data_IF_676176305579
#
_entry.id   IF_676176305579
#
_cell.length_a   1.000
_cell.length_b   1.000
_cell.length_c   1.000
_cell.angle_alpha   90.00
_cell.angle_beta   90.00
_cell.angle_gamma   90.00
#
_symmetry.space_group_name_H-M   'P 1'
#
loop_
_entity.id
_entity.type
_entity.pdbx_description
1 polymer ?
#
# COMPACT_ATOMS: atom_id res chain seq x y z
N UNK A 1 112.26 19.35 -23.02
CA UNK A 1 110.79 18.51 -23.76
C UNK A 1 109.95 19.28 -22.69
N UNK A 2 108.85 19.97 -23.12
CA UNK A 2 108.27 20.66 -22.85
C UNK A 2 106.84 20.06 -22.73
N UNK A 3 106.01 20.04 -21.38
CA UNK A 3 104.94 19.10 -21.05
C UNK A 3 103.59 19.65 -21.00
N UNK A 4 103.64 19.42 -23.06
CA UNK A 4 102.00 19.65 -23.24
C UNK A 4 101.04 18.89 -22.81
N UNK A 5 101.35 17.36 -22.21
CA UNK A 5 100.59 16.56 -21.50
C UNK A 5 99.36 17.35 -20.84
N UNK A 6 99.86 18.39 -19.47
CA UNK A 6 99.09 18.83 -19.19
C UNK A 6 98.15 19.88 -18.93
N UNK A 7 98.19 20.85 -20.10
CA UNK A 7 97.63 22.43 -20.62
C UNK A 7 96.17 21.83 -20.77
N UNK A 8 96.44 20.51 -22.05
CA UNK A 8 95.66 20.05 -22.68
C UNK A 8 94.35 19.40 -21.95
N UNK A 9 94.78 18.51 -21.08
CA UNK A 9 94.47 17.83 -20.08
C UNK A 9 93.05 18.27 -19.02
N UNK A 10 93.80 20.28 -18.54
CA UNK A 10 93.11 20.70 -17.76
C UNK A 10 92.01 21.72 -18.76
N UNK A 11 92.35 21.91 -20.12
CA UNK A 11 91.05 22.40 -20.58
C UNK A 11 90.44 21.89 -20.94
N UNK A 12 90.35 20.23 -21.14
CA UNK A 12 89.28 19.04 -21.80
C UNK A 12 88.01 18.73 -20.47
N UNK A 13 89.14 18.74 -18.89
CA UNK A 13 88.37 18.77 -17.65
C UNK A 13 87.20 20.97 -17.51
N UNK A 14 87.55 21.25 -18.16
CA UNK A 14 87.11 22.21 -17.83
C UNK A 14 86.33 22.14 -19.36
N UNK A 15 85.54 22.13 -19.81
CA UNK A 15 84.81 21.94 -21.09
C UNK A 15 83.84 21.24 -20.79
N UNK A 16 84.09 19.72 -19.72
CA UNK A 16 82.39 18.64 -18.98
C UNK A 16 81.95 19.58 -18.74
N UNK A 17 80.58 19.78 -19.50
CA UNK A 17 79.20 20.13 -18.82
C UNK A 17 78.91 19.73 -17.22
N UNK A 18 79.58 20.81 -16.52
CA UNK A 18 79.10 19.88 -14.97
C UNK A 18 77.30 19.83 -14.84
N UNK A 19 76.66 19.10 -15.47
CA UNK A 19 75.64 19.51 -15.03
C UNK A 19 74.92 18.94 -13.33
N UNK A 20 74.42 19.81 -12.98
CA UNK A 20 73.54 19.54 -12.04
C UNK A 20 73.10 18.62 -11.01
N UNK A 21 73.37 18.21 -10.24
CA UNK A 21 72.64 17.23 -9.79
C UNK A 21 70.74 16.88 -9.94
N UNK A 22 70.48 16.11 -10.58
CA UNK A 22 69.00 16.09 -11.15
C UNK A 22 68.24 16.61 -9.43
N UNK A 23 67.77 17.73 -9.43
CA UNK A 23 66.82 17.81 -8.22
C UNK A 23 65.45 17.68 -8.41
N UNK A 24 65.07 16.68 -7.81
CA UNK A 24 63.69 16.59 -8.00
C UNK A 24 62.87 18.18 -7.62
N UNK A 25 61.79 18.40 -8.39
CA UNK A 25 61.24 19.75 -8.60
C UNK A 25 59.66 20.03 -8.37
N UNK A 26 59.09 20.39 -7.26
CA UNK A 26 57.82 20.23 -7.36
C UNK A 26 57.05 21.03 -6.69
N UNK A 27 55.83 21.51 -7.48
CA UNK A 27 54.75 22.59 -6.66
C UNK A 27 54.01 22.14 -6.12
N UNK A 28 53.53 22.06 -4.73
CA UNK A 28 52.74 21.62 -4.54
C UNK A 28 51.40 22.61 -3.88
N UNK A 29 50.13 22.44 -3.85
CA UNK A 29 49.09 23.50 -3.32
C UNK A 29 48.16 22.82 -2.55
N UNK A 30 48.09 23.53 -1.20
CA UNK A 30 47.49 23.20 -0.31
C UNK A 30 46.18 24.39 0.25
N UNK A 31 45.06 23.67 0.29
CA UNK A 31 44.26 24.63 0.58
C UNK A 31 43.61 23.92 2.09
N UNK A 32 42.94 25.13 2.46
CA UNK A 32 42.64 25.19 4.07
C UNK A 32 40.93 24.67 4.33
N UNK A 33 40.52 24.28 3.28
CA UNK A 33 38.87 23.73 3.03
C UNK A 33 38.88 23.48 1.32
N UNK A 34 38.14 22.32 1.14
CA UNK A 34 37.69 22.23 -0.54
C UNK A 34 36.16 22.31 -0.90
N UNK A 35 35.26 23.14 0.42
CA UNK A 35 34.29 23.66 0.02
C UNK A 35 33.59 24.39 0.94
N UNK A 36 33.18 25.72 0.62
CA UNK A 36 31.83 26.68 1.34
C UNK A 36 30.96 25.47 1.90
N UNK A 37 30.66 25.71 2.73
CA UNK A 37 29.06 24.91 3.38
C UNK A 37 28.53 26.12 3.89
N UNK A 38 27.59 26.17 2.85
CA UNK A 38 26.68 27.67 3.16
C UNK A 38 24.85 26.85 4.22
N UNK A 39 25.23 26.81 5.37
CA UNK A 39 23.89 26.53 5.96
C UNK A 39 22.47 27.30 5.55
N UNK A 40 21.04 26.62 5.92
CA UNK A 40 20.48 27.37 5.66
C UNK A 40 19.95 28.88 5.78
N UNK A 41 20.46 29.25 6.97
CA UNK A 41 20.90 30.80 7.22
C UNK A 41 21.70 30.93 6.70
N UNK A 42 22.55 31.24 5.48
CA UNK A 42 22.93 31.78 4.25
C UNK A 42 24.45 32.38 4.52
N UNK A 43 24.73 31.66 6.21
CA UNK A 43 25.90 31.87 6.56
C UNK A 43 26.87 30.79 5.93
N UNK A 44 28.19 31.25 4.67
CA UNK A 44 28.86 30.21 4.84
C UNK A 44 30.23 30.52 5.56
N UNK A 45 30.58 28.28 5.27
CA UNK A 45 31.64 28.13 6.39
C UNK A 45 32.65 27.74 6.07
N UNK A 46 34.01 27.78 5.79
CA UNK A 46 34.84 28.98 6.29
C UNK A 46 34.62 30.35 5.21
N UNK A 47 34.79 31.62 6.26
CA UNK A 47 34.42 32.58 5.59
C UNK A 47 35.61 32.84 4.09
N UNK A 48 36.74 32.52 4.53
CA UNK A 48 37.51 32.13 3.45
C UNK A 48 38.46 30.95 3.37
N UNK A 49 39.18 30.76 1.95
CA UNK A 49 39.58 29.51 1.80
C UNK A 49 41.33 29.56 1.37
N UNK A 50 42.33 29.58 2.16
CA UNK A 50 43.94 29.76 1.59
C UNK A 50 44.65 28.61 0.61
N UNK A 51 45.12 29.01 -0.23
CA UNK A 51 45.81 28.29 -0.85
C UNK A 51 47.17 28.32 -0.62
N UNK A 52 48.31 28.05 0.06
CA UNK A 52 49.40 28.02 0.14
C UNK A 52 50.10 26.88 -1.14
N UNK A 53 50.85 27.66 -1.67
CA UNK A 53 51.78 27.09 -2.29
C UNK A 53 53.38 27.05 -2.22
N UNK A 54 53.53 25.73 -1.72
CA UNK A 54 54.97 24.79 -1.17
C UNK A 54 55.78 24.76 -2.63
N UNK A 55 56.77 24.92 -2.27
CA UNK A 55 57.62 24.93 -3.48
C UNK A 55 59.05 23.79 -3.24
N UNK A 56 59.38 22.96 -3.62
CA UNK A 56 60.33 21.82 -3.38
C UNK A 56 61.64 22.32 -3.98
N UNK A 57 62.82 22.19 -4.27
CA UNK A 57 63.92 22.67 -5.13
C UNK A 57 63.51 23.85 -5.78
N UNK A 58 62.87 24.77 -5.65
CA UNK A 58 62.48 25.57 -6.89
C UNK A 58 62.34 27.05 -5.78
N UNK A 59 62.14 27.78 -6.43
CA UNK A 59 62.31 29.50 -5.72
C UNK A 59 61.55 30.62 -6.30
N UNK A 60 60.81 31.27 -5.79
CA UNK A 60 60.31 32.32 -6.65
C UNK A 60 58.36 32.41 -6.47
N UNK A 61 57.88 33.58 -6.96
CA UNK A 61 56.62 33.84 -7.18
C UNK A 61 55.78 33.28 -7.53
N UNK A 62 54.83 32.45 -7.30
CA UNK A 62 53.91 31.57 -7.97
C UNK A 62 52.86 32.23 -8.22
N UNK A 63 52.46 32.39 -9.35
CA UNK A 63 51.52 32.95 -10.42
C UNK A 63 50.10 32.25 -9.76
N UNK A 64 48.74 32.42 -9.77
CA UNK A 64 47.69 31.77 -9.43
C UNK A 64 46.62 32.01 -10.53
N UNK A 65 45.69 31.28 -10.64
CA UNK A 65 44.63 31.79 -11.73
C UNK A 65 43.31 30.73 -11.22
N UNK A 66 42.27 31.33 -11.29
CA UNK A 66 40.64 30.37 -11.06
C UNK A 66 40.30 30.83 -12.59
N UNK A 67 39.55 29.58 -12.54
CA UNK A 67 39.02 28.74 -13.78
C UNK A 67 37.83 29.57 -14.11
N UNK A 68 37.40 30.64 -13.47
CA UNK A 68 36.36 31.58 -13.58
C UNK A 68 36.96 32.96 -13.30
N UNK A 69 35.65 33.85 -13.16
CA UNK A 69 35.85 35.03 -12.67
C UNK A 69 36.05 35.28 -11.35
N UNK A 70 36.30 34.47 -10.65
CA UNK A 70 36.04 34.62 -9.35
C UNK A 70 37.95 35.48 -8.60
N UNK A 71 37.32 36.08 -7.84
CA UNK A 71 38.58 37.17 -7.13
C UNK A 71 39.27 36.49 -6.36
N UNK A 72 41.24 36.19 -6.46
CA UNK A 72 41.80 35.61 -5.45
C UNK A 72 42.73 37.35 -5.03
N UNK A 73 42.43 37.23 -3.23
CA UNK A 73 43.64 37.98 -2.49
C UNK A 73 44.95 37.03 -2.92
N UNK A 74 46.22 38.32 -3.14
CA UNK A 74 47.60 37.54 -2.83
C UNK A 74 48.09 37.88 -1.99
N UNK A 75 49.01 37.10 -1.13
CA UNK A 75 49.99 37.45 -0.02
C UNK A 75 51.48 36.91 -0.28
N UNK A 76 52.19 36.95 -1.08
CA UNK A 76 53.11 36.01 -0.81
C UNK A 76 53.08 34.70 -2.20
N UNK A 77 53.14 33.94 -1.55
CA UNK A 77 52.91 32.66 -1.96
C UNK A 77 51.77 32.08 -1.45
N UNK A 78 50.54 32.54 -1.00
CA UNK A 78 49.48 32.24 -0.66
C UNK A 78 48.19 33.07 -1.19
N UNK A 79 47.08 32.14 -1.79
CA UNK A 79 46.00 32.84 -2.52
C UNK A 79 44.64 32.79 -1.69
N UNK A 80 43.70 33.80 -1.47
CA UNK A 80 42.69 33.33 -0.79
C UNK A 80 41.51 33.53 -1.18
N UNK A 81 40.90 32.90 -1.46
CA UNK A 81 39.62 33.04 -2.00
C UNK A 81 38.61 33.24 -0.71
N UNK A 82 37.46 34.49 -0.72
CA UNK A 82 36.45 34.17 -0.25
C UNK A 82 35.18 33.71 -0.71
N UNK A 83 33.75 33.72 0.36
CA UNK A 83 32.66 32.74 -0.39
C UNK A 83 32.10 34.01 -1.98
N UNK A 84 32.31 35.61 -0.92
CA UNK A 84 31.52 36.63 -2.01
C UNK A 84 32.58 36.87 -3.10
N UNK A 85 33.44 36.08 -3.40
CA UNK A 85 34.49 36.62 -4.16
C UNK A 85 34.34 35.33 -4.96
N UNK A 86 33.90 33.98 -4.70
CA UNK A 86 33.81 32.85 -5.66
C UNK A 86 32.31 33.04 -6.75
N UNK A 87 32.79 32.94 -7.75
CA UNK A 87 31.86 32.82 -8.84
C UNK A 87 31.31 31.47 -9.00
N UNK A 88 30.24 31.46 -9.26
CA UNK A 88 29.97 30.51 -9.67
C UNK A 88 29.58 28.80 -8.57
N UNK A 89 29.04 27.84 -8.61
CA UNK A 89 29.24 26.86 -7.43
C UNK A 89 30.37 26.06 -7.22
N UNK A 90 31.26 26.18 -8.43
CA UNK A 90 32.65 25.56 -8.46
C UNK A 90 33.76 25.94 -8.97
N UNK A 91 34.97 26.22 -8.61
CA UNK A 91 36.02 26.57 -9.39
C UNK A 91 36.98 25.87 -8.74
N UNK A 92 38.07 25.75 -9.84
CA UNK A 92 39.46 25.53 -10.29
C UNK A 92 40.46 26.57 -9.92
N UNK A 93 40.96 26.09 -8.72
CA UNK A 93 42.18 27.05 -8.43
C UNK A 93 43.74 26.64 -8.88
N UNK A 94 44.54 26.92 -9.80
CA UNK A 94 45.75 26.63 -10.35
C UNK A 94 46.98 27.85 -10.06
N UNK A 95 47.67 26.66 -9.74
CA UNK A 95 49.15 27.95 -8.97
C UNK A 95 49.93 27.17 -10.18
N UNK A 96 50.92 28.11 -10.57
CA UNK A 96 51.83 28.22 -11.78
C UNK A 96 52.98 28.53 -11.39
N UNK A 97 54.35 27.70 -11.74
CA UNK A 97 55.62 28.35 -11.52
C UNK A 97 56.19 27.85 -13.01
N UNK A 98 57.47 28.81 -13.94
CA UNK A 98 58.42 28.92 -14.66
C UNK A 98 59.72 28.39 -13.65
N UNK A 99 60.14 27.42 -13.90
CA UNK A 99 61.56 26.86 -13.14
C UNK A 99 63.03 26.01 -14.52
N UNK A 100 63.68 27.01 -14.63
CA UNK A 100 64.56 26.57 -15.84
C UNK A 100 63.70 26.21 -17.11
N UNK A 101 62.64 26.65 -17.57
CA UNK A 101 62.45 26.78 -18.98
C UNK A 101 61.53 25.59 -18.54
N UNK A 102 60.61 24.99 -17.89
CA UNK A 102 59.56 24.47 -17.18
C UNK A 102 58.65 24.72 -16.45
N UNK A 103 56.94 24.72 -17.07
CA UNK A 103 56.33 25.22 -16.00
C UNK A 103 56.07 24.17 -15.13
N UNK A 104 55.57 24.70 -13.63
CA UNK A 104 54.72 23.57 -12.88
C UNK A 104 53.79 24.20 -12.64
N UNK A 105 52.39 23.13 -12.54
CA UNK A 105 51.18 23.19 -12.33
C UNK A 105 50.74 22.65 -10.59
N UNK A 106 49.71 23.14 -10.45
CA UNK A 106 49.67 22.55 -9.42
C UNK A 106 47.79 22.80 -8.96
N UNK A 107 46.69 21.82 -9.36
CA UNK A 107 45.27 22.43 -8.90
C UNK A 107 44.52 22.09 -7.84
N UNK A 108 43.75 22.84 -7.10
CA UNK A 108 42.60 22.84 -6.22
C UNK A 108 41.32 23.56 -6.61
N UNK A 109 40.24 22.16 -6.48
CA UNK A 109 39.07 22.59 -6.50
C UNK A 109 38.15 23.09 -5.44
N UNK A 110 36.99 23.90 -5.37
CA UNK A 110 36.79 24.43 -3.99
C UNK A 110 35.30 24.69 -4.69
N UNK A 111 34.26 23.95 -4.31
CA UNK A 111 33.11 24.34 -4.14
C UNK A 111 31.71 24.81 -3.51
N UNK A 112 31.03 25.05 -3.41
CA UNK A 112 29.51 25.54 -2.75
C UNK A 112 28.78 24.43 -2.71
N UNK A 113 28.22 23.75 -1.15
CA UNK A 113 27.88 23.22 -0.60
C UNK A 113 26.81 23.67 0.13
N UNK A 114 25.06 23.52 -0.21
CA UNK A 114 23.93 24.13 0.39
C UNK A 114 23.45 23.25 1.08
N UNK A 115 23.19 23.34 2.31
CA UNK A 115 21.88 22.28 3.20
C UNK A 115 20.93 22.76 2.35
N UNK A 116 19.60 21.35 2.41
CA UNK A 116 18.57 21.40 1.70
C UNK A 116 17.41 22.19 2.93
N UNK A 117 16.62 22.44 2.96
CA UNK A 117 15.52 23.02 3.12
C UNK A 117 15.24 21.71 3.86
N UNK A 118 14.32 22.17 5.64
CA UNK A 118 13.72 21.30 6.28
C UNK A 118 12.51 20.98 5.36
N UNK A 119 12.48 19.71 4.86
CA UNK A 119 11.14 18.94 4.41
C UNK A 119 9.71 19.36 5.41
N UNK A 120 8.48 19.59 4.57
CA UNK A 120 6.69 19.24 5.38
C UNK A 120 7.33 17.98 6.39
N UNK A 121 6.26 17.96 7.09
CA UNK A 121 5.94 16.81 8.13
C UNK A 121 5.06 16.58 8.43
N UNK A 122 4.41 14.89 7.94
CA UNK A 122 2.92 14.60 8.75
C UNK A 122 3.08 15.02 10.41
N UNK A 123 1.37 15.19 10.51
CA UNK A 123 0.82 15.20 12.32
C UNK A 123 -0.85 14.20 12.09
N UNK A 124 -0.96 13.96 13.33
CA UNK A 124 -2.11 13.75 13.39
C UNK A 124 -2.12 14.00 14.74
N UNK A 125 -4.12 14.15 15.45
CA UNK A 125 -4.47 14.50 16.25
C UNK A 125 -6.10 13.65 16.44
N UNK A 126 -5.83 13.62 17.87
CA UNK A 126 -7.11 12.82 18.21
C UNK A 126 -7.99 13.32 19.28
N UNK A 127 -9.39 13.34 18.76
CA UNK A 127 -10.52 14.28 19.29
C UNK A 127 -11.92 13.02 20.04
N UNK A 128 -12.06 12.60 21.26
CA UNK A 128 -13.60 11.73 21.24
C UNK A 128 -14.44 12.83 21.68
N UNK A 129 -15.71 12.26 21.25
CA UNK A 129 -16.53 12.98 21.63
C UNK A 129 -17.94 12.13 21.85
N UNK A 130 -19.20 12.76 21.95
CA UNK A 130 -20.43 11.50 22.40
C UNK A 130 -21.70 12.32 21.35
N UNK A 131 -20.85 12.93 20.54
CA UNK A 131 -21.68 13.60 19.14
C UNK A 131 -22.12 12.52 18.35
N UNK A 132 -23.26 12.40 17.49
CA UNK A 132 -23.19 11.39 16.36
C UNK A 132 -22.17 11.75 15.25
N UNK A 133 -22.27 12.57 15.18
CA UNK A 133 -21.13 13.23 13.97
C UNK A 133 -19.91 14.46 14.38
N UNK A 134 -18.99 14.48 13.92
CA UNK A 134 -18.33 15.83 13.66
C UNK A 134 -18.57 16.58 12.58
N UNK A 135 -18.98 17.66 12.64
CA UNK A 135 -19.20 18.49 11.34
C UNK A 135 -17.69 18.48 10.55
N UNK A 136 -17.78 18.78 9.40
CA UNK A 136 -16.94 18.72 8.10
C UNK A 136 -16.11 20.15 8.24
N UNK A 137 -16.58 21.53 8.42
CA UNK A 137 -16.51 22.98 8.36
C UNK A 137 -15.79 23.25 9.39
N UNK A 138 -14.36 23.69 9.34
CA UNK A 138 -13.62 24.33 7.75
C UNK A 138 -13.37 22.99 7.96
N UNK A 139 -12.63 22.99 6.23
CA UNK A 139 -12.41 21.98 5.84
C UNK A 139 -10.82 22.17 5.81
N UNK A 140 -10.11 22.57 5.93
CA UNK A 140 -9.00 22.88 7.00
C UNK A 140 -8.86 24.48 7.96
N UNK A 141 -8.17 23.98 8.80
CA UNK A 141 -7.42 24.68 9.73
C UNK A 141 -5.80 25.20 10.22
N UNK A 142 -5.51 25.88 10.20
CA UNK A 142 -4.46 26.42 10.93
C UNK A 142 -3.71 27.13 11.79
N UNK A 143 -2.88 25.97 12.52
CA UNK A 143 -2.60 26.23 13.72
C UNK A 143 -1.16 26.58 13.93
N UNK A 144 -0.27 28.11 14.65
CA UNK A 144 1.20 28.13 14.67
C UNK A 144 2.03 26.75 15.31
N UNK A 145 3.13 26.93 15.05
CA UNK A 145 3.72 25.57 15.91
C UNK A 145 3.31 23.83 14.82
N UNK A 146 4.68 23.66 15.46
CA UNK A 146 4.52 21.84 15.24
C UNK A 146 3.98 20.63 16.12
N UNK A 147 3.38 21.31 17.28
CA UNK A 147 3.20 20.70 18.71
C UNK A 147 1.64 21.55 18.52
N UNK A 148 1.30 21.94 17.89
CA UNK A 148 0.16 22.82 17.93
C UNK A 148 -1.75 22.16 17.92
N UNK A 149 -2.41 22.14 18.43
CA UNK A 149 -3.47 21.12 17.72
C UNK A 149 -4.58 22.24 17.17
N UNK A 150 -5.68 21.81 16.31
CA UNK A 150 -6.90 22.31 16.43
C UNK A 150 -7.86 22.84 17.17
N UNK A 151 -8.26 24.23 17.77
CA UNK A 151 -9.06 24.77 18.76
C UNK A 151 -10.06 23.97 19.15
N UNK A 152 -10.56 24.36 20.51
CA UNK A 152 -12.07 23.61 21.02
C UNK A 152 -12.88 24.00 20.03
N UNK A 153 -13.54 23.10 20.32
CA UNK A 153 -14.37 22.87 19.51
C UNK A 153 -14.84 23.62 17.67
N UNK A 154 -13.44 23.26 17.37
CA UNK A 154 -13.47 23.05 15.94
C UNK A 154 -14.56 22.76 14.94
N UNK A 155 -14.54 21.10 15.59
CA UNK A 155 -15.61 20.85 14.41
C UNK A 155 -17.05 19.86 15.59
N UNK A 156 -16.98 20.49 16.54
CA UNK A 156 -17.94 20.03 17.10
C UNK A 156 -17.70 20.43 18.57
N UNK A 157 -18.73 21.04 19.42
CA UNK A 157 -18.98 21.26 21.10
C UNK A 157 -18.33 20.14 21.61
N UNK A 158 -17.56 20.49 22.81
CA UNK A 158 -16.94 20.10 23.78
C UNK A 158 -15.53 18.88 23.01
N UNK A 159 -15.20 19.09 21.54
CA UNK A 159 -14.00 18.63 21.47
C UNK A 159 -12.90 19.32 21.62
N UNK A 160 -11.77 18.42 21.98
CA UNK A 160 -10.55 18.76 22.54
C UNK A 160 -9.37 17.75 21.59
N UNK A 161 -8.30 18.46 21.07
CA UNK A 161 -7.64 17.88 20.20
C UNK A 161 -6.26 17.44 21.01
N UNK A 162 -5.85 15.76 20.82
CA UNK A 162 -4.66 15.94 21.33
C UNK A 162 -3.51 14.89 20.36
N UNK A 163 -2.46 14.83 20.40
CA UNK A 163 -1.38 13.83 19.55
C UNK A 163 -1.75 12.32 20.01
N UNK A 164 -2.16 12.02 20.96
CA UNK A 164 -2.37 10.84 21.45
C UNK A 164 -3.65 10.60 21.72
N UNK A 165 -4.02 8.88 20.98
CA UNK A 165 -5.96 8.71 21.04
C UNK A 165 -6.13 8.57 22.44
N UNK A 166 -7.61 9.60 22.96
CA UNK A 166 -7.81 9.21 24.17
C UNK A 166 -8.39 8.15 24.49
N UNK A 167 -8.60 7.68 25.90
CA UNK A 167 -9.63 6.87 26.11
C UNK A 167 -11.03 6.88 26.36
N UNK A 168 -11.69 6.51 25.26
CA UNK A 168 -13.57 6.08 25.14
C UNK A 168 -14.46 5.11 25.52
N UNK A 169 -15.30 5.10 26.12
CA UNK A 169 -16.50 4.38 26.67
C UNK A 169 -17.00 3.71 25.64
N UNK A 170 -18.69 3.25 25.63
CA UNK A 170 -19.72 2.97 25.03
C UNK A 170 -20.34 4.45 24.71
N UNK A 171 -20.68 4.56 23.48
CA UNK A 171 -21.63 5.78 23.62
C UNK A 171 -20.52 6.74 23.16
N UNK A 172 -18.94 7.08 23.43
CA UNK A 172 -18.34 8.09 22.66
C UNK A 172 -17.89 7.30 21.25
N UNK A 173 -17.16 8.56 20.46
CA UNK A 173 -16.53 7.72 18.86
C UNK A 173 -15.31 8.54 19.39
N UNK A 174 -14.43 8.19 18.39
CA UNK A 174 -12.82 8.70 18.39
C UNK A 174 -13.12 8.70 17.06
N UNK A 175 -12.65 10.45 16.82
CA UNK A 175 -12.47 11.12 15.68
C UNK A 175 -11.02 11.06 16.17
N UNK A 176 -9.97 11.72 14.23
CA UNK A 176 -8.78 11.77 13.42
C UNK A 176 -8.56 12.70 12.86
N UNK A 177 -8.06 13.77 12.73
CA UNK A 177 -7.59 14.55 12.21
C UNK A 177 -5.69 14.54 11.23
N UNK A 178 -5.69 14.42 10.41
CA UNK A 178 -4.49 14.23 9.89
C UNK A 178 -4.32 16.06 9.08
N UNK A 179 -2.41 16.30 9.68
CA UNK A 179 -1.77 17.67 9.53
C UNK A 179 -0.60 17.39 8.65
N UNK A 180 -0.41 18.60 8.27
CA UNK A 180 0.94 18.89 7.62
C UNK A 180 1.61 19.89 7.94
N UNK A 181 2.82 19.68 8.90
CA UNK A 181 3.42 21.12 9.29
C UNK A 181 4.22 21.57 8.19
N UNK A 182 4.33 22.58 7.90
CA UNK A 182 5.45 23.29 6.79
C UNK A 182 6.56 24.60 7.86
N UNK A 183 8.13 23.89 8.42
CA UNK A 183 8.86 24.19 8.64
C UNK A 183 8.98 25.96 8.37
N UNK A 184 8.77 26.21 7.13
CA UNK A 184 9.08 27.55 6.40
C UNK A 184 8.11 28.59 6.83
N UNK A 185 6.93 28.45 6.85
CA UNK A 185 6.09 29.19 7.49
C UNK A 185 5.55 28.82 8.83
N UNK A 186 5.77 27.86 9.72
CA UNK A 186 6.03 27.89 11.37
C UNK A 186 4.69 27.43 11.70
N UNK A 187 3.82 26.78 10.62
CA UNK A 187 2.06 26.38 10.51
C UNK A 187 1.78 25.34 10.46
N UNK A 188 1.06 24.24 11.11
CA UNK A 188 0.63 23.10 10.89
C UNK A 188 -0.97 23.63 9.83
N UNK A 189 -0.95 22.28 9.04
CA UNK A 189 -2.40 22.96 8.22
C UNK A 189 -3.23 21.54 8.58
N UNK A 190 -4.25 21.53 9.11
CA UNK A 190 -5.40 20.37 9.83
C UNK A 190 -6.26 20.28 8.72
N UNK A 191 -6.67 18.59 8.04
CA UNK A 191 -7.97 18.60 7.96
C UNK A 191 -8.78 18.25 8.52
N UNK A 192 -9.88 18.52 8.48
CA UNK A 192 -11.51 17.84 8.55
C UNK A 192 -11.24 16.66 8.89
N UNK A 193 -11.62 16.61 10.47
CA UNK A 193 -12.13 15.06 11.10
C UNK A 193 -12.64 13.68 10.75
N UNK A 194 -12.43 12.39 10.87
CA UNK A 194 -13.16 11.41 9.97
C UNK A 194 -12.98 10.73 11.34
N UNK A 195 -13.91 9.65 11.53
CA UNK A 195 -14.01 8.66 12.61
C UNK A 195 -13.30 7.29 12.16
N UNK A 196 -12.06 7.27 13.98
CA UNK A 196 -11.39 6.67 13.41
C UNK A 196 -11.72 5.35 14.05
N UNK A 197 -12.33 5.49 15.31
CA UNK A 197 -13.09 4.21 15.98
C UNK A 197 -14.28 4.56 16.63
N UNK A 198 -15.15 3.32 16.62
CA UNK A 198 -16.56 3.39 17.43
C UNK A 198 -16.57 2.23 18.43
N UNK A 199 -16.51 2.65 19.78
CA UNK A 199 -17.27 1.32 20.96
C UNK A 199 -18.21 1.15 20.94
N UNK A 200 -19.23 0.46 21.18
CA UNK A 200 -20.49 0.00 21.12
C UNK A 200 -20.92 -1.20 21.59
N UNK A 201 -21.55 -1.70 22.42
CA UNK A 201 -21.94 -2.82 23.05
C UNK A 201 -22.73 -3.75 21.94
N UNK A 202 -24.07 -3.08 21.35
CA UNK A 202 -25.26 -3.59 20.51
C UNK A 202 -25.56 -2.33 19.65
N UNK A 203 -25.38 -2.48 18.34
CA UNK A 203 -25.60 -1.90 17.18
C UNK A 203 -27.13 -2.54 16.83
N UNK A 204 -28.21 -1.62 16.71
CA UNK A 204 -29.58 -2.13 16.62
C UNK A 204 -29.91 -2.07 15.05
N UNK A 205 -29.21 -1.26 14.43
CA UNK A 205 -29.50 -0.49 12.80
C UNK A 205 -28.59 -0.34 11.86
N UNK A 206 -27.99 -1.00 11.26
CA UNK A 206 -26.76 -1.09 10.32
C UNK A 206 -27.42 -1.23 8.84
N UNK A 207 -26.52 -0.34 8.41
CA UNK A 207 -26.71 -0.64 6.75
C UNK A 207 -25.62 -0.17 6.28
N UNK A 208 -24.72 -1.60 5.50
CA UNK A 208 -23.38 -1.62 5.43
C UNK A 208 -22.84 -2.23 3.97
N UNK A 209 -22.27 -1.91 3.31
CA UNK A 209 -21.31 -2.76 2.08
C UNK A 209 -20.03 -3.61 3.06
N UNK A 210 -20.51 -5.03 3.50
CA UNK A 210 -19.58 -5.86 4.06
C UNK A 210 -19.13 -6.14 2.92
N UNK A 211 -17.54 -6.26 2.70
CA UNK A 211 -16.76 -7.50 2.60
C UNK A 211 -16.74 -8.65 3.06
N UNK A 212 -15.30 -9.15 3.48
CA UNK A 212 -15.27 -10.43 4.30
C UNK A 212 -15.55 -10.13 5.63
N UNK A 213 -16.76 -10.87 6.26
CA UNK A 213 -17.31 -10.57 7.63
C UNK A 213 -16.26 -11.92 8.14
N UNK A 214 -15.61 -11.97 9.03
CA UNK A 214 -15.30 -13.15 10.67
C UNK A 214 -16.36 -12.40 11.66
N UNK A 215 -17.65 -13.66 11.77
CA UNK A 215 -18.02 -13.62 12.79
C UNK A 215 -17.97 -15.04 13.84
N UNK A 216 -19.18 -14.76 14.44
CA UNK A 216 -19.84 -16.12 15.41
C UNK A 216 -20.97 -16.48 14.39
N UNK A 217 -21.86 -17.05 15.73
CA UNK A 217 -23.25 -17.60 14.73
C UNK A 217 -24.02 -16.45 14.64
N UNK A 218 -24.37 -16.40 12.97
CA UNK A 218 -25.17 -15.34 12.67
C UNK A 218 -26.72 -15.94 12.67
N UNK A 219 -27.47 -15.19 14.20
CA UNK A 219 -29.00 -15.70 14.35
C UNK A 219 -29.81 -14.95 13.90
N UNK A 220 -31.11 -15.12 13.53
CA UNK A 220 -32.53 -14.50 13.03
C UNK A 220 -32.14 -13.96 11.96
N UNK A 221 -31.20 -14.31 10.81
CA UNK A 221 -30.75 -13.55 9.50
C UNK A 221 -31.43 -14.07 8.39
N UNK A 222 -32.04 -13.29 7.43
CA UNK A 222 -32.27 -13.68 6.36
C UNK A 222 -31.54 -13.19 5.19
N UNK A 223 -30.50 -13.94 4.12
CA UNK A 223 -29.82 -13.96 3.49
C UNK A 223 -30.47 -14.05 2.02
N UNK A 224 -30.60 -12.74 1.33
CA UNK A 224 -31.13 -12.83 0.12
C UNK A 224 -30.26 -12.32 -0.82
N UNK A 225 -30.28 -12.38 -2.26
CA UNK A 225 -29.49 -11.96 -3.50
C UNK A 225 -29.48 -12.58 -5.05
N UNK A 226 -29.42 -11.86 -6.13
CA UNK A 226 -29.60 -11.94 -7.10
C UNK A 226 -30.99 -11.10 -7.69
N UNK A 227 -31.26 -11.01 -9.09
CA UNK A 227 -32.49 -9.61 -9.17
C UNK A 227 -33.43 -10.22 -9.12
N UNK A 228 -33.82 -11.50 -8.92
CA UNK A 228 -35.03 -12.61 -8.45
C UNK A 228 -35.63 -11.97 -7.00
N UNK A 229 -34.78 -11.39 -6.03
CA UNK A 229 -35.05 -11.67 -4.67
C UNK A 229 -34.76 -10.21 -3.80
N UNK A 230 -35.26 -8.69 -4.22
CA UNK A 230 -34.63 -7.88 -3.86
C UNK A 230 -35.05 -7.73 -2.71
N UNK A 231 -35.93 -8.34 -1.80
CA UNK A 231 -36.66 -8.10 -0.42
C UNK A 231 -36.19 -9.37 0.02
N UNK A 232 -36.62 -9.39 1.94
CA UNK A 232 -36.18 -10.47 2.89
C UNK A 232 -37.38 -10.91 2.91
N UNK A 233 -38.74 -11.10 1.70
CA UNK A 233 -39.97 -11.98 1.95
C UNK A 233 -39.35 -13.25 1.38
N UNK A 234 -40.10 -14.24 2.28
CA UNK A 234 -39.82 -15.43 1.62
C UNK A 234 -41.32 -15.43 0.77
N UNK A 235 -40.55 -15.84 -0.78
CA UNK A 235 -41.20 -16.30 -1.83
C UNK A 235 -40.54 -16.45 -3.38
N UNK A 236 -41.15 -16.87 -3.51
CA UNK A 236 -40.71 -16.88 -5.22
C UNK A 236 -40.94 -15.68 -6.15
N UNK A 237 -39.97 -15.27 -6.73
CA UNK A 237 -40.30 -14.08 -7.40
C UNK A 237 -41.04 -14.28 -8.64
N UNK A 238 -42.10 -13.02 -8.67
CA UNK A 238 -42.92 -12.69 -9.69
C UNK A 238 -42.20 -12.01 -11.12
N UNK A 239 -40.86 -11.41 -10.71
CA UNK A 239 -40.17 -10.31 -11.86
C UNK A 239 -39.60 -11.41 -12.97
N UNK A 240 -39.81 -12.17 -12.99
CA UNK A 240 -39.14 -12.93 -13.70
C UNK A 240 -37.17 -13.69 -13.56
N UNK A 241 -36.77 -12.96 -12.39
CA UNK A 241 -35.50 -12.88 -12.31
C UNK A 241 -35.20 -14.59 -11.60
N UNK A 242 -33.67 -14.49 -11.06
CA UNK A 242 -33.58 -15.91 -10.54
C UNK A 242 -32.68 -15.12 -9.47
N UNK A 243 -32.09 -16.49 -8.44
CA UNK A 243 -31.40 -15.45 -7.22
C UNK A 243 -31.45 -16.73 -6.42
N UNK A 244 -31.12 -16.19 -5.18
CA UNK A 244 -31.30 -17.16 -3.32
C UNK A 244 -31.93 -16.42 -2.48
N UNK A 245 -32.78 -17.58 -1.84
CA UNK A 245 -33.53 -16.53 -0.62
C UNK A 245 -33.22 -18.08 0.66
N UNK A 246 -32.72 -17.39 1.30
CA UNK A 246 -32.61 -18.84 3.00
C UNK A 246 -32.79 -17.42 4.29
N UNK A 247 -34.17 -18.06 4.67
CA UNK A 247 -34.78 -17.69 6.01
C UNK A 247 -35.19 -18.66 7.18
N UNK A 248 -36.05 -18.28 8.28
CA UNK A 248 -36.38 -19.91 9.34
C UNK A 248 -37.22 -20.01 8.18
N UNK A 249 -38.45 -19.73 7.42
CA UNK A 249 -39.42 -19.99 6.18
C UNK A 249 -38.45 -21.64 5.45
N UNK A 250 -37.12 -21.69 5.19
CA UNK A 250 -36.58 -22.73 3.85
C UNK A 250 -35.25 -21.77 3.26
N UNK A 251 -34.91 -22.57 2.38
CA UNK A 251 -34.00 -22.46 1.13
C UNK A 251 -35.19 -21.91 -0.06
N UNK A 252 -34.89 -21.18 -1.16
CA UNK A 252 -35.14 -20.89 -1.87
C UNK A 252 -33.74 -20.92 -3.05
N UNK A 253 -33.62 -21.62 -4.22
CA UNK A 253 -32.87 -21.41 -5.21
C UNK A 253 -33.51 -21.52 -6.88
N UNK A 254 -32.83 -20.37 -7.14
CA UNK A 254 -33.78 -19.78 -8.94
C UNK A 254 -35.38 -19.12 -8.70
N UNK A 255 -36.13 -19.59 -9.19
CA UNK A 255 -37.27 -19.81 -9.54
C UNK A 255 -38.43 -20.29 -10.69
N UNK A 256 -39.24 -21.13 -9.74
CA UNK A 256 -40.27 -21.57 -10.20
C UNK A 256 -41.35 -21.25 -11.20
N UNK A 257 -41.58 -19.95 -11.59
CA UNK A 257 -42.16 -19.05 -12.35
C UNK A 257 -41.67 -18.86 -13.95
N UNK A 258 -40.50 -19.24 -13.80
CA UNK A 258 -39.71 -18.81 -15.35
C UNK A 258 -39.29 -20.64 -15.42
N UNK A 259 -39.10 -20.57 -17.03
CA UNK A 259 -38.21 -21.98 -17.30
C UNK A 259 -36.91 -21.86 -17.01
N UNK A 260 -36.53 -22.93 -15.97
CA UNK A 260 -35.44 -22.85 -15.49
C UNK A 260 -35.35 -23.93 -14.86
N UNK A 261 -33.97 -23.80 -13.56
CA UNK A 261 -34.09 -24.82 -12.69
C UNK A 261 -33.97 -24.13 -11.36
N UNK A 262 -35.23 -24.65 -10.28
CA UNK A 262 -35.49 -24.27 -9.23
C UNK A 262 -35.23 -25.01 -7.69
N UNK A 263 -34.96 -24.65 -6.96
CA UNK A 263 -34.98 -25.65 -5.77
C UNK A 263 -35.23 -24.95 -4.73
N UNK A 264 -36.14 -26.08 -3.72
CA UNK A 264 -36.83 -24.71 -2.64
C UNK A 264 -37.07 -26.34 -1.57
N UNK A 265 -35.92 -26.00 -0.38
CA UNK A 265 -36.46 -26.49 0.94
C UNK A 265 -36.87 -25.37 2.10
N UNK A 266 -38.41 -26.45 2.50
CA UNK A 266 -39.34 -25.48 3.85
C UNK A 266 -38.43 -26.09 4.63
N UNK A 267 -38.49 -25.36 6.23
CA UNK A 267 -38.48 -25.19 7.05
C UNK A 267 -39.64 -26.74 7.99
N UNK A 268 -40.21 -27.11 6.95
CA UNK A 268 -41.55 -28.09 7.15
C UNK A 268 -40.83 -29.22 6.68
N UNK A 269 -39.94 -29.47 6.07
CA UNK A 269 -38.99 -30.81 5.20
C UNK A 269 -39.80 -31.13 4.15
N UNK A 270 -40.78 -30.00 3.57
CA UNK A 270 -41.15 -30.42 1.69
C UNK A 270 -39.82 -29.53 1.25
N UNK A 271 -39.65 -30.67 0.38
CA UNK A 271 -38.46 -30.26 -1.09
C UNK A 271 -39.03 -30.54 -2.38
N UNK A 272 -38.31 -29.50 -3.35
CA UNK A 272 -38.85 -29.45 -4.45
C UNK A 272 -38.26 -28.86 -5.83
N UNK A 273 -37.53 -29.81 -6.62
CA UNK A 273 -36.78 -29.60 -7.73
C UNK A 273 -38.02 -30.26 -9.16
N UNK A 274 -36.74 -29.30 -10.13
CA UNK A 274 -38.01 -30.24 -11.35
C UNK A 274 -37.34 -31.57 -10.86
N UNK A 275 -38.25 -32.63 -11.52
CA UNK A 275 -38.24 -33.95 -11.38
C UNK A 275 -38.37 -34.53 -10.13
N UNK A 276 -38.41 -34.07 -8.90
CA UNK A 276 -38.43 -34.71 -7.65
C UNK A 276 -39.32 -33.60 -6.63
N UNK A 277 -40.14 -34.10 -6.05
CA UNK A 277 -41.08 -33.65 -4.92
C UNK A 277 -40.96 -34.76 -3.53
N UNK A 278 -40.62 -33.85 -2.39
CA UNK A 278 -40.56 -34.79 -1.30
C UNK A 278 -41.93 -33.83 -0.52
N UNK A 279 -43.02 -34.59 0.05
CA UNK A 279 -44.08 -34.22 0.48
C UNK A 279 -43.72 -34.43 2.20
N UNK A 280 -43.71 -33.71 2.96
CA UNK A 280 -43.25 -34.45 4.44
C UNK A 280 -44.00 -35.31 5.31
N UNK A 281 -43.89 -36.12 5.87
CA UNK A 281 -45.18 -36.79 6.64
C UNK A 281 -45.78 -35.73 7.79
N UNK A 282 -46.50 -36.50 8.45
CA UNK A 282 -47.32 -35.81 9.27
C UNK A 282 -47.29 -36.82 10.46
N UNK A 283 -47.37 -36.46 11.64
CA UNK A 283 -47.76 -37.33 13.04
C UNK A 283 -49.20 -38.78 12.36
N UNK A 284 -48.95 -39.97 12.24
CA UNK A 284 -49.94 -40.71 10.92
C UNK A 284 -49.83 -41.28 9.67
N UNK A 285 -49.10 -40.24 8.96
CA UNK A 285 -49.12 -40.38 7.66
C UNK A 285 -47.23 -40.34 7.49
N UNK A 286 -46.76 -40.88 6.16
CA UNK A 286 -45.48 -41.75 5.52
C UNK A 286 -45.30 -40.42 4.96
N UNK A 287 -43.71 -39.59 5.13
CA UNK A 287 -43.65 -39.23 3.82
C UNK A 287 -43.83 -39.55 2.57
N UNK A 288 -43.49 -38.29 1.39
CA UNK A 288 -44.00 -38.84 0.08
C UNK A 288 -42.72 -38.54 -0.89
N UNK A 289 -41.98 -39.15 -1.25
CA UNK A 289 -41.28 -38.98 -2.61
C UNK A 289 -41.96 -39.43 -3.83
N UNK A 290 -42.18 -38.18 -4.73
CA UNK A 290 -42.59 -38.74 -6.29
C UNK A 290 -41.22 -37.92 -7.37
N UNK A 291 -41.14 -38.64 -7.80
CA UNK A 291 -40.30 -38.82 -9.15
C UNK A 291 -41.09 -38.50 -10.40
N UNK A 292 -40.09 -37.63 -11.18
CA UNK A 292 -40.92 -37.34 -12.84
C UNK A 292 -39.85 -37.73 -13.68
N UNK A 293 -39.89 -38.17 -14.83
CA UNK A 293 -39.18 -38.31 -15.71
C UNK A 293 -38.35 -39.95 -15.78
N UNK A 294 -37.43 -40.43 -16.19
CA UNK A 294 -36.92 -41.58 -16.87
C UNK A 294 -35.61 -41.96 -15.53
N UNK A 295 -36.05 -42.78 -14.70
CA UNK A 295 -34.90 -43.77 -14.14
C UNK A 295 -34.33 -44.46 -14.87
N UNK A 296 -33.11 -43.80 -14.90
CA UNK A 296 -32.33 -44.28 -15.52
C UNK A 296 -31.01 -45.17 -14.57
N UNK A 297 -30.46 -46.25 -14.90
CA UNK A 297 -29.80 -47.07 -14.58
C UNK A 297 -29.60 -47.25 -12.46
N UNK A 298 -31.73 -47.53 -12.36
CA UNK A 298 -31.99 -47.41 -10.90
C UNK A 298 -31.25 -48.70 -10.96
N UNK A 299 -30.95 -49.47 -9.39
CA UNK A 299 -30.95 -50.46 -9.01
C UNK A 299 -30.99 -50.23 -7.33
N UNK A 300 -32.24 -51.18 -6.93
CA UNK A 300 -32.74 -50.95 -5.63
C UNK A 300 -33.81 -51.70 -5.09
N UNK A 301 -34.04 -51.78 -3.54
CA UNK A 301 -35.07 -53.32 -3.20
C UNK A 301 -35.91 -52.52 -3.46
N UNK A 302 -37.43 -53.03 -3.65
CA UNK A 302 -38.34 -52.57 -3.73
C UNK A 302 -39.38 -53.46 -3.23
N UNK A 303 -40.28 -52.88 -2.41
CA UNK A 303 -41.07 -53.72 -1.27
C UNK A 303 -42.49 -53.78 -2.46
N UNK A 304 -42.83 -53.22 -3.17
CA UNK A 304 -43.71 -53.09 -4.12
C UNK A 304 -43.88 -52.03 -5.19
N UNK A 305 -43.72 -52.85 -6.15
CA UNK A 305 -43.76 -51.57 -7.92
C UNK A 305 -45.32 -52.22 -8.20
N UNK A 306 -45.83 -51.19 -8.14
CA UNK A 306 -47.09 -51.16 -8.76
C UNK A 306 -47.53 -50.35 -10.30
N UNK A 307 -47.82 -50.06 -11.16
CA UNK A 307 -47.88 -49.19 -12.61
C UNK A 307 -49.78 -48.10 -11.98
N UNK A 308 -50.45 -48.72 -10.84
CA UNK A 308 -51.39 -47.83 -10.47
C UNK A 308 -52.11 -48.56 -9.06
N UNK A 309 -52.51 -47.58 -8.10
CA UNK A 309 -53.71 -47.91 -6.97
C UNK A 309 -54.45 -48.48 -6.95
N UNK A 310 -55.43 -48.22 -7.79
CA UNK A 310 -56.40 -49.40 -8.26
C UNK A 310 -56.44 -49.80 -9.12
N UNK A 311 -57.81 -50.55 -9.96
CA UNK A 311 -58.17 -51.14 -11.15
C UNK A 311 -56.98 -51.94 -11.94
N UNK A 312 -56.77 -51.55 -13.08
CA UNK A 312 -56.12 -52.30 -13.91
C UNK A 312 -54.30 -52.03 -13.76
N UNK A 313 -53.98 -52.87 -13.05
CA UNK A 313 -52.38 -53.00 -12.89
C UNK A 313 -51.68 -54.09 -12.92
N UNK A 314 -50.37 -53.96 -13.19
CA UNK A 314 -49.47 -54.94 -12.83
C UNK A 314 -48.83 -54.56 -11.29
N UNK A 315 -48.70 -55.52 -10.21
CA UNK A 315 -47.77 -55.25 -9.25
C UNK A 315 -46.56 -56.42 -9.39
N UNK A 316 -45.67 -55.80 -8.82
CA UNK A 316 -44.54 -56.73 -8.47
C UNK A 316 -43.89 -56.56 -7.06
N UNK A 317 -44.52 -57.38 -6.12
CA UNK A 317 -44.31 -57.46 -4.64
C UNK A 317 -44.11 -59.09 -4.23
N UNK A 318 -43.05 -58.98 -3.77
CA UNK A 318 -42.40 -60.51 -2.73
C UNK A 318 -41.81 -61.19 -3.75
N UNK A 319 -42.26 -62.29 -3.97
CA UNK A 319 -42.03 -63.58 -5.11
C UNK A 319 -42.52 -63.52 -6.59
N UNK A 320 -43.61 -62.87 -6.76
CA UNK A 320 -44.38 -62.52 -7.85
C UNK A 320 -44.80 -61.65 -8.01
N UNK A 321 -44.92 -61.31 -9.47
CA UNK A 321 -45.55 -60.70 -10.18
C UNK A 321 -47.62 -60.77 -10.59
N UNK A 322 -47.92 -60.04 -10.69
CA UNK A 322 -49.78 -60.03 -11.00
C UNK A 322 -49.82 -59.10 -11.62
N UNK A 323 -50.86 -59.66 -12.10
CA UNK A 323 -51.72 -58.53 -12.82
C UNK A 323 -53.39 -58.33 -12.85
N UNK A 324 -53.83 -57.33 -13.26
CA UNK A 324 -55.24 -57.11 -12.65
C UNK A 324 -55.83 -56.62 -13.71
N UNK A 325 -56.80 -56.74 -13.79
CA UNK A 325 -57.81 -56.26 -14.35
C UNK A 325 -58.60 -54.16 -14.02
N UNK A 326 -59.19 -54.36 -14.92
CA UNK A 326 -60.25 -52.42 -14.52
C UNK A 326 -60.96 -52.83 -13.69
N UNK A 327 -61.41 -54.12 -12.87
CA UNK A 327 -62.33 -54.01 -11.99
C UNK A 327 -61.33 -54.79 -10.56
N UNK A 328 -60.04 -54.81 -10.75
CA UNK A 328 -59.19 -55.36 -9.54
C UNK A 328 -59.42 -56.70 -9.81
N UNK A 329 -60.43 -57.48 -10.64
CA UNK A 329 -59.80 -58.80 -10.20
C UNK A 329 -58.47 -59.06 -10.94
N UNK A 330 -57.63 -59.86 -10.23
CA UNK A 330 -56.54 -60.76 -10.72
C UNK A 330 -56.54 -61.82 -12.08
N UNK A 331 -55.75 -61.47 -12.97
CA UNK A 331 -56.24 -62.30 -14.52
C UNK A 331 -55.03 -62.92 -14.58
N UNK A 332 -53.82 -62.64 -14.12
CA UNK A 332 -52.49 -63.62 -14.19
C UNK A 332 -51.81 -63.47 -12.83
N UNK A 333 -50.90 -64.19 -12.58
CA UNK A 333 -49.79 -64.47 -12.05
C UNK A 333 -48.34 -65.17 -12.45
N UNK A 334 -47.08 -64.83 -12.18
CA UNK A 334 -45.95 -65.39 -12.07
C UNK A 334 -45.19 -65.35 -11.33
N UNK A 335 -44.37 -66.94 -10.77
CA UNK A 335 -43.47 -66.53 -9.81
C UNK A 335 -43.83 -67.10 -8.18
N UNK A 336 -45.27 -67.64 -8.56
CA UNK A 336 -45.67 -68.15 -7.03
C UNK A 336 -45.83 -69.74 -7.40
N UNK A 337 -45.16 -70.22 -6.41
CA UNK A 337 -44.82 -72.10 -6.24
C UNK A 337 -46.29 -72.58 -5.59
N UNK A 338 -47.15 -72.65 -6.57
CA UNK A 338 -48.65 -73.22 -6.14
C UNK A 338 -48.05 -74.20 -5.30
N UNK A 339 -47.84 -74.71 -3.69
CA UNK A 339 -48.65 -75.60 -2.68
C UNK A 339 -49.71 -76.00 -2.36
#
# INVERSE_FOLDING_TARGET
MTPIGGTRDRLIMNTVPRFEPANDRVLLLAATAQAFKVAATTIAAPASIDFTAGLVNMQGQVAFSASNASVLTRVGNVATLTYGGMVGESVTITASIVSDGLTYTASQTVSKIFDGVTGNSSRVCYSKTSLSSLATAPATISTEGSTSFPPLNTWGAGTVWEGSPQAFGAGESLYRSDGIFNPASGTTSWAAPYLNALKVGQLSAISADLGQVTAGDIYSATLHGGAGYPSSNYGWPSNGGTGFHLSAQGLLIGNINVPGGFFQLSSSGYFEMPGLTVTPGSAGSAPIAKFSGELVSATGTIGLLRSRATGGRIEIAGDAIKIFDDFGTRRGVFGNRET
#
